data_IF_841853429118
#
_entry.id   IF_841853429118
#
_cell.length_a   1.000
_cell.length_b   1.000
_cell.length_c   1.000
_cell.angle_alpha   90.00
_cell.angle_beta   90.00
_cell.angle_gamma   90.00
#
_symmetry.space_group_name_H-M   'P 1'
#
loop_
_entity.id
_entity.type
_entity.pdbx_description
1 polymer ?
#
# COMPACT_ATOMS: atom_id res chain seq x y z
N UNK A 1 -3.81 -14.36 -4.19
CA UNK A 1 -3.68 -13.81 -5.46
C UNK A 1 -4.83 -13.30 -5.64
N UNK A 2 -5.80 -12.39 -6.34
CA UNK A 2 -7.38 -12.18 -6.24
C UNK A 2 -6.89 -12.37 -7.99
N UNK A 3 -8.91 -13.10 -7.44
CA UNK A 3 -9.39 -14.11 -9.10
C UNK A 3 -9.52 -12.75 -9.98
N UNK A 4 -9.92 -13.56 -11.46
CA UNK A 4 -9.31 -12.85 -12.21
C UNK A 4 -10.24 -11.60 -12.51
N UNK A 5 -10.10 -10.99 -13.79
CA UNK A 5 -11.02 -9.73 -14.32
C UNK A 5 -12.47 -9.16 -13.33
N UNK A 6 -13.18 -10.08 -13.03
CA UNK A 6 -14.52 -9.52 -12.20
C UNK A 6 -13.92 -9.16 -11.02
N UNK A 7 -12.92 -9.63 -10.46
CA UNK A 7 -12.55 -9.19 -9.18
C UNK A 7 -11.83 -7.80 -9.56
N UNK A 8 -11.10 -7.40 -10.59
CA UNK A 8 -10.48 -6.44 -11.00
C UNK A 8 -11.26 -5.37 -10.91
N UNK A 9 -12.30 -5.55 -11.66
CA UNK A 9 -13.52 -4.63 -12.23
C UNK A 9 -14.52 -3.63 -10.50
N UNK A 10 -14.54 -4.95 -10.03
CA UNK A 10 -15.29 -4.70 -7.95
C UNK A 10 -13.71 -3.50 -7.81
N UNK A 11 -12.72 -4.24 -7.72
CA UNK A 11 -11.44 -3.54 -7.37
C UNK A 11 -11.61 -2.36 -7.50
N UNK A 12 -10.99 -1.69 -9.07
CA UNK A 12 -11.32 -0.50 -9.66
C UNK A 12 -12.40 0.20 -9.25
N UNK A 13 -13.90 -0.43 -9.32
CA UNK A 13 -14.83 0.44 -8.60
C UNK A 13 -14.67 0.72 -7.28
N UNK A 14 -14.14 -0.16 -6.77
CA UNK A 14 -14.44 0.05 -4.89
C UNK A 14 -13.48 1.40 -4.79
N UNK A 15 -12.30 1.90 -5.57
CA UNK A 15 -11.69 3.01 -5.66
C UNK A 15 -11.64 3.92 -6.58
N UNK A 16 -12.70 3.78 -7.33
CA UNK A 16 -12.74 4.80 -8.76
C UNK A 16 -12.07 5.27 -9.40
N UNK A 17 -11.07 4.54 -9.95
CA UNK A 17 -10.07 4.08 -10.32
C UNK A 17 -10.69 3.07 -12.01
N UNK A 18 -10.17 4.10 -13.08
CA UNK A 18 -10.32 2.77 -14.15
C UNK A 18 -9.22 1.67 -13.81
N UNK A 19 -10.60 0.66 -14.24
CA UNK A 19 -9.41 -0.91 -14.69
C UNK A 19 -7.88 -1.05 -15.27
N UNK A 20 -8.31 -0.13 -16.39
CA UNK A 20 -7.08 0.23 -17.20
C UNK A 20 -5.82 1.08 -16.15
N UNK A 21 -6.15 1.28 -15.28
CA UNK A 21 -4.79 1.79 -14.77
C UNK A 21 -4.36 0.80 -13.91
N UNK A 22 -5.10 -0.02 -13.74
CA UNK A 22 -4.76 -1.77 -13.06
C UNK A 22 -4.32 -2.41 -13.93
N UNK A 23 -4.21 -2.62 -14.97
CA UNK A 23 -4.46 -3.61 -15.94
C UNK A 23 -3.34 -3.34 -16.81
N UNK A 24 -2.98 -1.98 -16.76
CA UNK A 24 -1.98 -1.23 -17.41
C UNK A 24 -0.31 -1.28 -16.72
N UNK A 25 -0.32 -1.71 -15.73
CA UNK A 25 0.66 -2.21 -14.80
C UNK A 25 1.54 -3.49 -15.21
N UNK A 26 0.97 -4.10 -15.69
CA UNK A 26 0.86 -5.77 -15.88
C UNK A 26 1.28 -6.41 -14.84
N UNK A 27 1.00 -5.79 -13.15
CA UNK A 27 1.44 -6.67 -12.08
C UNK A 27 0.10 -7.00 -11.32
N UNK A 28 -0.18 -8.07 -10.49
CA UNK A 28 -1.19 -9.00 -10.29
C UNK A 28 -1.62 -8.36 -8.80
N UNK A 29 -2.74 -7.95 -8.88
CA UNK A 29 -3.44 -7.63 -7.50
C UNK A 29 -3.41 -8.62 -6.45
N UNK A 30 -3.14 -8.37 -5.38
CA UNK A 30 -3.39 -9.50 -4.33
C UNK A 30 -3.21 -9.34 -2.91
N UNK A 31 -3.35 -9.60 -1.83
CA UNK A 31 -3.30 -9.90 -0.55
C UNK A 31 -2.17 -10.74 -0.15
N UNK A 32 -0.93 -9.46 1.02
CA UNK A 32 -0.55 -10.10 1.08
C UNK A 32 -0.33 -9.21 2.59
N UNK A 33 0.32 -10.32 3.73
CA UNK A 33 0.30 -10.05 4.82
C UNK A 33 1.59 -10.56 5.82
N UNK A 34 2.04 -9.33 6.22
CA UNK A 34 3.32 -9.37 7.15
C UNK A 34 2.73 -9.77 8.70
N UNK A 35 1.59 -9.32 9.11
CA UNK A 35 0.97 -9.34 10.22
C UNK A 35 -0.60 -8.89 9.80
N UNK A 36 -0.51 -7.83 8.79
CA UNK A 36 -2.18 -7.50 8.55
C UNK A 36 -2.16 -7.65 7.05
N UNK A 37 -3.51 -8.23 6.81
CA UNK A 37 -3.21 -8.40 5.53
C UNK A 37 -3.72 -7.07 4.95
N UNK A 38 -3.30 -6.85 3.93
CA UNK A 38 -3.60 -5.68 2.56
C UNK A 38 -3.85 -6.05 1.28
N UNK A 39 -4.88 -5.57 0.83
CA UNK A 39 -4.80 -6.02 -0.80
C UNK A 39 -3.97 -4.93 -0.97
N UNK A 40 -2.86 -5.23 -1.86
CA UNK A 40 -1.87 -4.71 -2.85
C UNK A 40 -2.75 -4.45 -4.10
N UNK A 41 -2.73 -3.20 -4.62
CA UNK A 41 -3.47 -3.04 -5.92
C UNK A 41 -2.24 -1.70 -6.51
N UNK A 42 -1.83 -2.34 -7.64
CA UNK A 42 -1.33 -2.05 -8.66
C UNK A 42 -1.31 -0.58 -9.53
N UNK A 43 -0.78 0.85 -9.39
CA UNK A 43 -2.41 1.66 -10.44
C UNK A 43 -0.66 2.60 -11.34
N UNK A 44 -1.01 2.48 -12.30
CA UNK A 44 0.21 3.10 -13.75
C UNK A 44 0.42 4.57 -12.98
N UNK A 45 -0.14 5.26 -13.12
CA UNK A 45 -0.06 6.81 -12.67
C UNK A 45 -0.50 7.30 -11.15
N UNK A 46 0.32 8.58 -10.61
CA UNK A 46 0.22 8.76 -9.79
C UNK A 46 -0.87 10.06 -10.11
N UNK A 47 -1.43 10.81 -10.91
CA UNK A 47 -2.81 10.79 -10.90
C UNK A 47 -4.15 10.13 -10.67
N UNK A 48 -3.82 8.92 -11.30
CA UNK A 48 -4.95 7.71 -10.70
C UNK A 48 -4.92 7.64 -9.38
N UNK A 49 -3.79 7.45 -8.68
CA UNK A 49 -3.59 7.45 -7.23
C UNK A 49 -4.38 8.36 -6.49
N UNK A 50 -3.93 9.61 -6.63
CA UNK A 50 -4.36 10.86 -6.23
C UNK A 50 -5.88 11.17 -6.23
N UNK A 51 -5.96 10.62 -7.30
CA UNK A 51 -7.89 11.24 -7.98
C UNK A 51 -8.74 9.73 -7.13
N UNK A 52 -8.19 8.48 -6.64
CA UNK A 52 -8.95 7.41 -6.06
C UNK A 52 -9.85 7.97 -5.19
N UNK A 53 -10.87 7.41 -5.07
CA UNK A 53 -11.81 7.85 -4.54
C UNK A 53 -12.70 6.69 -3.44
N UNK A 54 -12.28 6.26 -2.62
CA UNK A 54 -12.86 4.73 -2.24
C UNK A 54 -14.69 4.90 -1.92
N UNK A 55 -15.09 4.23 -2.88
CA UNK A 55 -16.40 3.73 -2.52
C UNK A 55 -16.84 2.64 -0.85
N UNK A 56 -16.68 3.38 0.46
CA UNK A 56 -17.25 2.46 0.87
C UNK A 56 -17.26 1.18 1.53
N UNK A 57 -18.81 0.82 1.23
CA UNK A 57 -19.65 0.16 0.67
C UNK A 57 -18.51 -1.15 -0.15
N UNK A 58 -18.66 -1.17 -1.50
CA UNK A 58 -17.90 -1.84 -2.03
C UNK A 58 -16.42 -1.86 -1.92
N UNK A 59 -15.95 -0.79 -1.09
CA UNK A 59 -14.32 -1.48 -0.30
C UNK A 59 -14.63 -2.44 0.49
N UNK A 60 -14.82 -2.06 1.38
CA UNK A 60 -15.49 -3.03 2.71
C UNK A 60 -16.00 -4.78 2.07
N UNK A 61 -16.66 -4.53 1.16
CA UNK A 61 -17.44 -5.88 0.26
C UNK A 61 -16.20 -6.94 -0.28
N UNK A 62 -15.36 -5.95 -0.73
CA UNK A 62 -14.09 -7.03 -1.64
C UNK A 62 -13.52 -7.24 -1.00
N UNK A 63 -12.94 -6.15 0.51
CA UNK A 63 -11.65 -6.89 1.50
C UNK A 63 -12.26 -7.65 2.56
N UNK A 64 -13.78 -8.17 2.88
CA UNK A 64 -14.30 -8.79 3.04
C UNK A 64 -14.71 -10.56 2.35
N UNK A 65 -14.45 -10.37 1.02
CA UNK A 65 -14.66 -11.16 0.05
C UNK A 65 -12.88 -12.00 0.43
N UNK A 66 -12.30 -10.81 0.21
CA UNK A 66 -10.83 -11.41 -0.10
C UNK A 66 -9.57 -11.81 0.82
N UNK A 67 -10.63 -11.47 2.30
CA UNK A 67 -10.12 -11.25 3.19
C UNK A 67 -8.77 -10.66 3.91
N UNK A 68 -9.13 -9.37 3.21
CA UNK A 68 -7.96 -8.55 3.52
C UNK A 68 -8.66 -7.33 4.42
N UNK A 69 -7.91 -7.03 5.23
CA UNK A 69 -7.87 -5.37 6.13
C UNK A 69 -8.04 -4.31 5.67
N UNK A 70 -8.05 -4.45 4.67
CA UNK A 70 -7.55 -3.38 3.50
C UNK A 70 -7.35 -3.08 2.49
N UNK A 71 -6.75 -1.81 1.88
CA UNK A 71 -6.91 -1.73 0.61
C UNK A 71 -5.47 -0.44 0.49
N UNK A 72 -4.30 -1.21 -0.31
CA UNK A 72 -2.95 -0.08 -0.33
C UNK A 72 -3.14 0.03 -2.02
N UNK A 73 -2.94 1.17 -2.33
CA UNK A 73 -2.76 1.61 -3.73
C UNK A 73 -1.22 2.13 -3.98
N UNK A 74 -0.41 1.39 -5.15
CA UNK A 74 0.94 1.91 -5.45
C UNK A 74 0.76 2.64 -6.24
N UNK A 75 2.02 3.30 -6.34
CA UNK A 75 2.52 3.97 -7.69
C UNK A 75 3.82 3.96 -7.82
N UNK A 76 4.61 3.51 -8.76
CA UNK A 76 6.36 4.05 -9.08
C UNK A 76 6.52 5.47 -9.64
N UNK A 77 5.56 6.33 -9.48
CA UNK A 77 5.68 7.55 -9.74
C UNK A 77 5.42 8.39 -8.86
N UNK A 78 6.58 9.14 -8.03
CA UNK A 78 6.25 9.54 -7.13
C UNK A 78 6.49 11.54 -7.43
N UNK A 79 5.88 11.85 -6.04
CA UNK A 79 6.24 13.40 -5.75
C UNK A 79 7.97 13.72 -5.52
N UNK A 80 8.14 12.64 -4.34
CA UNK A 80 9.27 12.57 -4.43
C UNK A 80 10.67 12.00 -4.69
N UNK A 81 11.22 12.56 -5.04
CA UNK A 81 12.49 11.98 -6.38
C UNK A 81 13.21 10.89 -5.09
N UNK A 82 13.41 10.73 -3.99
CA UNK A 82 14.25 9.97 -3.42
C UNK A 82 12.96 9.00 -3.11
N UNK A 83 11.48 9.11 -3.18
CA UNK A 83 11.18 7.95 -3.05
C UNK A 83 10.97 6.78 -4.17
N UNK A 84 10.56 5.63 -4.00
CA UNK A 84 10.37 4.33 -4.67
C UNK A 84 8.94 4.31 -4.96
N UNK A 85 8.27 4.74 -4.41
CA UNK A 85 6.61 4.01 -4.18
C UNK A 85 5.95 5.28 -3.75
N UNK A 86 4.94 6.04 -4.08
CA UNK A 86 3.58 6.63 -3.99
C UNK A 86 2.44 5.96 -3.54
N UNK A 87 2.17 5.62 -2.55
CA UNK A 87 1.10 5.23 -1.81
C UNK A 87 -0.29 5.56 -1.11
N UNK A 88 -1.58 5.17 -0.94
CA UNK A 88 -2.68 5.26 -0.43
C UNK A 88 -3.16 4.62 0.17
N UNK A 89 -3.63 4.43 1.34
CA UNK A 89 -4.36 2.81 2.53
C UNK A 89 -5.42 3.31 2.76
N UNK A 90 -6.76 2.65 2.23
CA UNK A 90 -7.96 2.62 2.67
C UNK A 90 -8.51 1.43 3.73
N UNK A 91 -8.52 1.82 4.91
CA UNK A 91 -8.79 0.94 5.76
C UNK A 91 -10.13 0.89 6.66
N UNK A 92 -11.42 1.03 5.68
CA UNK A 92 -12.25 1.20 6.23
C UNK A 92 -12.85 -0.42 7.12
N UNK A 93 -12.20 -1.44 6.87
CA UNK A 93 -13.17 -2.42 7.17
C UNK A 93 -12.37 -2.73 8.83
N UNK A 94 -11.46 -1.65 9.41
CA UNK A 94 -10.85 -1.53 10.43
C UNK A 94 -11.49 0.01 10.68
N UNK A 95 -12.29 0.13 11.07
CA UNK A 95 -12.61 1.65 11.07
C UNK A 95 -11.58 3.50 10.95
N UNK A 96 -10.94 2.89 9.58
CA UNK A 96 -10.13 4.09 9.31
C UNK A 96 -10.28 4.44 7.91
N UNK A 97 -10.81 5.46 7.52
CA UNK A 97 -10.98 5.75 6.56
C UNK A 97 -9.84 5.59 5.29
N UNK A 98 -9.19 7.26 5.50
CA UNK A 98 -7.75 6.88 4.93
C UNK A 98 -6.53 6.91 6.11
N UNK A 99 -5.85 5.92 6.29
CA UNK A 99 -4.45 6.17 6.93
C UNK A 99 -3.42 7.09 6.48
N UNK A 100 -2.75 8.26 7.08
CA UNK A 100 -1.58 8.90 6.42
C UNK A 100 -0.31 8.06 6.44
N UNK A 101 0.07 7.16 7.27
CA UNK A 101 1.33 6.44 7.49
C UNK A 101 1.11 4.81 7.98
N UNK A 102 0.64 3.90 6.94
CA UNK A 102 0.67 2.75 7.38
C UNK A 102 2.15 1.68 7.21
N UNK A 103 2.85 1.49 8.17
CA UNK A 103 3.64 0.80 8.47
C UNK A 103 3.65 -1.17 8.59
N UNK A 104 2.57 -1.27 8.67
CA UNK A 104 2.34 -2.82 8.10
C UNK A 104 1.97 -2.83 6.36
N UNK A 105 0.50 -1.93 6.07
CA UNK A 105 1.17 -2.17 4.75
C UNK A 105 2.05 -1.75 3.93
N UNK A 106 2.96 -0.72 4.59
CA UNK A 106 4.37 -0.28 3.74
C UNK A 106 5.11 -2.04 3.43
N UNK A 107 5.21 -2.57 4.46
CA UNK A 107 5.63 -4.00 4.99
C UNK A 107 5.67 -4.91 3.83
N UNK A 108 4.21 -5.11 3.88
CA UNK A 108 3.16 -6.16 2.99
C UNK A 108 3.83 -5.65 1.72
N UNK A 109 4.14 -4.05 1.46
CA UNK A 109 4.16 -3.72 0.04
C UNK A 109 5.26 -4.07 -0.89
N UNK A 110 6.11 -3.95 0.56
CA UNK A 110 7.80 -4.38 0.31
C UNK A 110 8.23 -5.65 -0.38
N UNK A 111 7.50 -6.62 0.27
CA UNK A 111 7.70 -8.20 0.29
C UNK A 111 6.81 -8.03 -1.20
N UNK A 112 6.01 -7.33 -1.23
CA UNK A 112 5.26 -7.40 -2.63
C UNK A 112 6.06 -6.91 -4.12
N UNK A 113 6.58 -5.86 -3.89
CA UNK A 113 7.67 -5.03 -4.90
C UNK A 113 8.70 -6.04 -5.55
N UNK A 114 9.66 -6.63 -4.13
CA UNK A 114 10.39 -7.77 -3.99
C UNK A 114 10.29 -8.83 -5.18
N UNK A 115 9.39 -9.84 -4.47
CA UNK A 115 8.26 -11.14 -5.26
C UNK A 115 8.39 -10.46 -6.68
N UNK A 116 7.44 -9.57 -7.05
CA UNK A 116 6.95 -9.06 -8.98
C UNK A 116 8.24 -8.67 -9.31
N UNK A 117 9.57 -8.48 -8.64
CA UNK A 117 10.82 -7.08 -9.53
C UNK A 117 10.51 -6.37 -10.00
N UNK A 118 9.65 -5.28 -8.82
CA UNK A 118 9.47 -4.00 -9.21
C UNK A 118 10.68 -3.22 -8.90
N UNK A 119 11.25 -3.35 -8.07
CA UNK A 119 12.60 -2.75 -7.82
C UNK A 119 14.00 -3.68 -7.80
N UNK A 120 14.88 -3.55 -8.29
CA UNK A 120 16.28 -3.63 -7.87
C UNK A 120 16.19 -4.77 -6.90
N UNK A 121 16.59 -5.94 -6.73
CA UNK A 121 16.53 -7.07 -5.57
C UNK A 121 18.22 -7.13 -5.36
N UNK A 122 18.52 -6.81 -4.44
CA UNK A 122 19.28 -7.31 -3.49
C UNK A 122 19.06 -8.16 -1.94
N UNK A 123 20.36 -8.66 -1.44
CA UNK A 123 20.90 -9.22 -0.24
C UNK A 123 19.83 -8.42 1.05
N UNK A 124 20.00 -7.15 0.43
CA UNK A 124 18.87 -6.00 1.32
C UNK A 124 18.70 -4.59 0.85
N UNK A 125 16.87 -5.05 0.09
CA UNK A 125 16.64 -3.87 -0.94
C UNK A 125 15.92 -3.07 0.16
N UNK A 126 16.30 -1.60 -0.04
CA UNK A 126 15.32 -0.64 0.90
C UNK A 126 14.60 0.17 -0.17
N UNK A 127 13.27 0.52 0.09
CA UNK A 127 12.25 0.93 -0.15
C UNK A 127 11.46 2.01 0.12
N UNK A 128 11.59 3.34 0.13
CA UNK A 128 10.91 4.13 0.35
C UNK A 128 9.39 4.66 -0.07
N UNK A 129 8.46 4.69 1.17
CA UNK A 129 7.17 4.63 0.72
C UNK A 129 6.61 6.12 0.94
N UNK A 130 6.11 7.08 0.26
CA UNK A 130 5.59 7.78 0.49
C UNK A 130 4.08 7.88 0.57
N UNK A 131 3.27 8.66 1.66
CA UNK A 131 1.96 8.34 1.93
C UNK A 131 1.34 9.15 2.77
N UNK A 132 0.33 9.64 2.45
CA UNK A 132 -0.31 10.41 3.04
C UNK A 132 -0.80 12.49 2.50
N UNK A 133 -0.44 12.06 1.04
CA UNK A 133 -0.36 13.58 0.72
C UNK A 133 -1.80 13.87 0.07
N UNK A 134 -2.56 13.29 0.10
CA UNK A 134 -3.92 13.11 -0.74
C UNK A 134 -4.77 13.67 0.75
N UNK A 135 -4.18 14.16 2.04
CA UNK A 135 -5.07 14.34 3.13
C UNK A 135 -4.73 14.84 4.04
N UNK A 136 -3.56 15.97 3.51
CA UNK A 136 -2.07 16.92 3.88
C UNK A 136 -1.50 16.34 5.28
N UNK A 137 -1.13 15.04 5.36
CA UNK A 137 -0.28 14.07 6.12
C UNK A 137 0.69 13.75 5.58
N UNK A 138 1.84 14.12 4.62
CA UNK A 138 2.86 13.93 3.99
C UNK A 138 4.03 12.87 5.00
N UNK A 139 3.88 11.54 4.89
CA UNK A 139 4.94 10.92 5.52
C UNK A 139 5.37 10.05 4.86
N UNK A 140 6.89 9.49 5.30
CA UNK A 140 7.77 8.55 4.34
C UNK A 140 8.30 7.19 5.51
N UNK A 141 7.91 6.34 5.30
CA UNK A 141 8.30 4.77 5.92
C UNK A 141 9.37 4.34 4.36
N UNK A 142 10.38 3.95 5.91
CA UNK A 142 11.24 2.79 5.08
C UNK A 142 11.03 1.69 5.54
N UNK A 143 11.39 1.06 4.34
CA UNK A 143 11.25 -1.12 4.40
C UNK A 143 12.27 -1.37 3.92
N UNK A 144 13.32 -2.04 4.55
CA UNK A 144 13.91 -3.18 4.38
C UNK A 144 13.76 -4.33 4.28
N UNK A 145 13.86 -5.03 2.93
CA UNK A 145 13.18 -6.30 2.53
C UNK A 145 14.81 -7.44 2.49
N UNK A 146 14.60 -8.05 3.88
CA UNK A 146 16.14 -9.17 3.51
C UNK A 146 15.86 -10.20 3.18
N UNK A 147 16.91 -10.25 1.80
CA UNK A 147 16.56 -11.75 1.17
C UNK A 147 17.68 -12.73 1.27
N UNK A 148 17.91 -13.94 1.05
CA UNK A 148 18.56 -15.00 1.03
C UNK A 148 18.23 -15.74 -0.09
N UNK A 149 19.01 -16.49 -1.28
CA UNK A 149 19.23 -17.24 -2.40
C UNK A 149 17.67 -16.80 -2.91
N UNK A 150 17.30 -15.73 -3.34
CA UNK A 150 16.08 -14.99 -4.27
C UNK A 150 14.98 -14.93 -2.62
N UNK A 151 14.99 -15.57 -1.83
CA UNK A 151 13.77 -16.02 -0.94
C UNK A 151 13.84 -14.50 0.26
N UNK A 152 12.44 -14.55 0.21
CA UNK A 152 12.22 -12.93 1.19
C UNK A 152 12.21 -13.72 2.69
N UNK A 153 13.30 -13.29 3.65
CA UNK A 153 13.16 -14.13 5.06
C UNK A 153 12.71 -13.17 5.96
N UNK A 154 12.87 -11.53 6.26
CA UNK A 154 12.22 -10.90 6.79
C UNK A 154 11.82 -9.63 6.46
N UNK A 155 10.96 -8.55 7.15
CA UNK A 155 11.15 -7.53 6.51
C UNK A 155 10.92 -6.44 8.01
N UNK A 156 11.33 -5.46 7.66
CA UNK A 156 11.22 -4.42 8.79
C UNK A 156 11.08 -3.22 7.92
N UNK A 157 10.27 -1.94 8.97
CA UNK A 157 9.93 -1.20 8.74
C UNK A 157 10.07 -0.23 9.20
N UNK A 158 11.28 0.84 9.60
CA UNK A 158 11.20 2.51 10.02
C UNK A 158 10.60 3.56 9.30
N UNK A 159 10.84 4.82 10.36
CA UNK A 159 10.38 5.56 9.68
C UNK A 159 10.65 7.45 10.96
N UNK A 160 10.51 8.24 10.58
CA UNK A 160 11.15 9.47 11.55
C UNK A 160 9.66 10.07 12.16
N UNK A 161 9.85 10.08 13.29
CA UNK A 161 8.64 10.59 14.41
C UNK A 161 9.39 11.92 14.49
N UNK A 162 8.25 13.38 15.08
CA UNK A 162 8.54 14.20 15.80
C UNK A 162 7.08 14.55 16.93
N UNK A 163 7.96 14.72 18.10
CA UNK A 163 7.25 14.69 19.22
C UNK A 163 6.21 16.09 18.99
N UNK A 164 5.23 16.27 18.79
CA UNK A 164 3.89 17.21 19.10
C UNK A 164 3.20 17.31 20.03
N UNK A 165 2.85 16.51 20.94
CA UNK A 165 2.66 16.82 22.76
C UNK A 165 3.50 15.74 23.19
N UNK A 166 3.68 16.13 24.51
CA UNK A 166 3.81 15.64 25.80
C UNK A 166 3.15 16.09 26.77
N UNK A 167 1.99 15.27 27.69
CA UNK A 167 1.39 15.79 29.01
C UNK A 167 1.14 14.07 29.88
N UNK A 168 0.62 14.48 31.27
CA UNK A 168 0.46 13.21 32.01
C UNK A 168 -1.66 13.15 31.91
N UNK A 169 -2.19 11.99 32.14
CA UNK A 169 -3.09 11.48 32.42
C UNK A 169 -3.67 10.65 33.85
N UNK A 170 -4.26 11.52 34.67
CA UNK A 170 -4.27 11.31 36.42
C UNK A 170 -5.95 10.77 36.37
N UNK A 171 -5.83 9.99 37.55
CA UNK A 171 -7.53 9.42 37.45
C UNK A 171 -8.14 10.00 39.07
#
# INVERSE_FOLDING_TARGET
MVEPLRDLFEVAKAISVPKTQITGTGLPVEVVSTGFPVMIVPVRTLTAVSKASPNIALLNSVCEQHKAQGLMLFTTVTVEERSTVHTRMFASPVGVLEDPATGSASGALGAYLVKHGVVDVGPTTEIICEQGYEIDRPSRLTVHVHSDDDEIQYVTVGGRAVMVIEGSVTF
#
